data_IF_222490480612
#
_entry.id   IF_222490480612
#
_cell.length_a   1.000
_cell.length_b   1.000
_cell.length_c   1.000
_cell.angle_alpha   90.00
_cell.angle_beta   90.00
_cell.angle_gamma   90.00
#
_symmetry.space_group_name_H-M   'P 1'
#
loop_
_entity.id
_entity.type
_entity.pdbx_description
1 polymer ?
#
# COMPACT_ATOMS: atom_id res chain seq x y z
N UNK A 1 -48.68 -10.60 37.26
CA UNK A 1 -47.05 -10.23 37.50
C UNK A 1 -47.12 -9.04 36.09
N UNK A 2 -47.23 -7.67 36.60
CA UNK A 2 -46.54 -7.02 35.12
C UNK A 2 -45.36 -6.86 35.02
N UNK A 3 -44.80 -6.95 34.02
CA UNK A 3 -43.02 -7.37 33.86
C UNK A 3 -42.94 -6.05 32.96
N UNK A 4 -42.30 -4.65 33.64
CA UNK A 4 -41.77 -3.50 32.82
C UNK A 4 -40.43 -3.83 32.11
N UNK A 5 -40.90 -4.21 30.70
CA UNK A 5 -39.08 -3.78 30.21
C UNK A 5 -38.77 -2.46 30.10
N UNK A 6 -37.42 -2.48 30.35
CA UNK A 6 -36.71 -1.27 30.69
C UNK A 6 -36.14 -0.83 29.12
N UNK A 7 -36.80 0.69 29.03
CA UNK A 7 -36.58 1.16 27.43
C UNK A 7 -35.27 1.97 27.57
N UNK A 8 -34.23 1.02 27.04
CA UNK A 8 -33.05 1.82 26.92
C UNK A 8 -32.67 2.66 25.74
N UNK A 9 -32.68 3.83 26.16
CA UNK A 9 -32.30 4.68 25.14
C UNK A 9 -31.20 5.22 24.89
N UNK A 10 -30.22 5.16 24.49
CA UNK A 10 -28.76 5.55 23.96
C UNK A 10 -28.99 7.06 23.73
N UNK A 11 -27.84 7.91 24.07
CA UNK A 11 -27.90 9.07 23.67
C UNK A 11 -27.07 8.88 22.31
N UNK A 12 -27.63 9.03 21.28
CA UNK A 12 -26.68 9.51 20.01
C UNK A 12 -25.93 10.86 20.18
N UNK A 13 -24.51 11.11 19.84
CA UNK A 13 -24.01 12.31 20.05
C UNK A 13 -23.29 12.29 18.81
N UNK A 14 -23.96 13.18 17.70
CA UNK A 14 -23.39 12.84 16.39
C UNK A 14 -22.39 14.17 16.65
N UNK A 15 -21.06 13.64 15.94
CA UNK A 15 -20.12 15.01 16.30
C UNK A 15 -20.27 15.48 15.00
N UNK A 16 -20.71 16.01 14.47
CA UNK A 16 -20.50 17.24 12.98
C UNK A 16 -19.17 18.32 13.43
N UNK A 17 -18.26 18.47 12.58
CA UNK A 17 -17.61 19.40 12.37
C UNK A 17 -18.09 20.90 11.95
N UNK A 18 -18.02 22.01 12.12
CA UNK A 18 -18.65 22.62 11.29
C UNK A 18 -17.85 23.13 10.36
N UNK A 19 -18.62 23.47 8.84
CA UNK A 19 -18.23 23.71 7.82
C UNK A 19 -16.53 24.61 7.83
N UNK A 20 -17.01 25.40 8.65
CA UNK A 20 -16.08 26.67 9.05
C UNK A 20 -14.70 25.99 9.45
N UNK A 21 -15.02 25.25 10.30
CA UNK A 21 -13.46 24.39 11.02
C UNK A 21 -12.95 23.74 10.33
N UNK A 22 -13.54 23.18 9.39
CA UNK A 22 -12.71 21.95 8.92
C UNK A 22 -11.37 22.98 7.75
N UNK A 23 -10.34 21.99 8.92
CA UNK A 23 -9.21 22.37 8.30
C UNK A 23 -8.88 21.20 7.47
N UNK A 24 -8.62 21.34 6.08
CA UNK A 24 -7.50 20.21 5.77
C UNK A 24 -6.61 19.80 6.12
N UNK A 25 -7.17 18.12 5.99
CA UNK A 25 -5.58 17.74 6.63
C UNK A 25 -4.32 18.18 6.29
N UNK A 26 -3.40 18.68 6.83
CA UNK A 26 -2.45 19.67 6.46
C UNK A 26 -1.32 17.98 6.74
N UNK A 27 -1.12 17.88 5.14
CA UNK A 27 -0.27 16.64 4.91
C UNK A 27 0.22 15.92 6.49
N UNK A 28 -0.36 14.62 6.69
CA UNK A 28 -0.10 13.74 7.77
C UNK A 28 1.70 13.24 7.40
N UNK A 29 2.82 13.60 8.43
CA UNK A 29 4.36 13.66 7.92
C UNK A 29 4.15 12.17 7.35
N UNK A 30 4.32 12.24 6.01
CA UNK A 30 4.45 10.70 5.08
C UNK A 30 3.42 10.56 4.62
N UNK A 31 2.35 11.84 4.33
CA UNK A 31 1.27 11.65 2.89
C UNK A 31 2.02 13.29 2.34
N UNK A 32 2.50 13.72 2.40
CA UNK A 32 3.11 14.74 1.30
C UNK A 32 2.80 14.30 -0.11
N UNK A 33 1.98 15.18 -1.05
CA UNK A 33 1.70 15.20 -2.54
C UNK A 33 2.78 13.04 -3.02
N UNK A 34 1.59 13.02 -3.22
CA UNK A 34 1.94 11.38 -4.14
C UNK A 34 3.19 11.98 -5.50
N UNK A 35 4.13 11.87 -4.89
CA UNK A 35 5.29 12.16 -5.77
C UNK A 35 5.07 10.72 -6.84
N UNK A 36 5.05 11.05 -8.01
CA UNK A 36 5.35 9.88 -9.36
C UNK A 36 6.89 9.28 -8.85
N UNK A 37 6.83 8.17 -8.46
CA UNK A 37 8.18 7.66 -8.80
C UNK A 37 9.40 8.41 -8.59
N UNK A 38 10.62 9.26 -8.18
CA UNK A 38 11.38 9.51 -9.34
C UNK A 38 12.39 8.13 -9.79
N UNK A 39 12.32 8.14 -10.73
CA UNK A 39 13.33 6.78 -11.68
C UNK A 39 14.91 7.12 -10.82
N UNK A 40 15.25 8.75 -10.65
CA UNK A 40 16.60 8.98 -10.39
C UNK A 40 16.54 8.99 -8.52
N UNK A 41 15.92 9.29 -7.86
CA UNK A 41 15.64 8.69 -5.87
C UNK A 41 15.58 7.06 -6.21
N UNK A 42 14.88 6.57 -7.34
CA UNK A 42 14.95 4.84 -7.49
C UNK A 42 16.06 4.52 -7.76
N UNK A 43 16.92 4.70 -8.02
CA UNK A 43 18.51 4.14 -8.48
C UNK A 43 19.09 4.25 -6.94
N UNK A 44 18.48 4.27 -6.32
CA UNK A 44 19.07 3.90 -4.71
C UNK A 44 19.61 2.98 -4.50
N UNK A 45 20.41 2.65 -3.80
CA UNK A 45 21.46 1.26 -3.18
C UNK A 45 20.70 0.58 -2.95
N UNK A 46 21.08 -1.11 -3.00
CA UNK A 46 20.85 -1.71 -2.55
C UNK A 46 19.82 -1.41 -0.98
N UNK A 47 19.13 -1.88 -0.82
CA UNK A 47 18.67 -1.94 0.71
C UNK A 47 19.01 -2.87 1.61
N UNK A 48 19.33 -2.66 2.91
CA UNK A 48 20.65 -3.42 3.12
C UNK A 48 19.64 -5.04 3.55
N UNK A 49 18.30 -4.95 3.93
CA UNK A 49 17.79 -6.37 3.45
C UNK A 49 17.47 -7.03 2.59
N UNK A 50 17.31 -6.41 0.91
CA UNK A 50 17.54 -6.98 0.29
C UNK A 50 18.91 -7.71 -0.40
N UNK A 51 19.79 -7.01 0.30
CA UNK A 51 21.49 -7.53 0.50
C UNK A 51 21.59 -8.82 1.54
N UNK A 52 20.88 -9.03 2.16
CA UNK A 52 21.39 -9.87 3.52
C UNK A 52 20.11 -11.07 2.94
N UNK A 53 18.90 -11.15 2.26
CA UNK A 53 18.16 -11.96 1.65
C UNK A 53 19.42 -12.79 0.62
N UNK A 54 19.90 -11.80 -0.12
CA UNK A 54 20.83 -12.40 -1.15
C UNK A 54 21.52 -12.94 -0.71
N UNK A 55 22.72 -12.97 0.33
CA UNK A 55 23.52 -13.71 0.78
C UNK A 55 23.36 -14.32 1.30
N UNK A 56 22.29 -14.97 2.38
CA UNK A 56 21.88 -15.75 2.78
C UNK A 56 21.35 -16.68 1.97
N UNK A 57 20.31 -16.50 1.20
CA UNK A 57 19.63 -18.05 0.17
C UNK A 57 20.73 -17.53 -0.74
N UNK A 58 21.84 -17.27 -0.95
CA UNK A 58 22.51 -16.96 -2.42
C UNK A 58 21.68 -16.97 -3.87
N UNK A 59 21.03 -16.06 -3.76
CA UNK A 59 20.00 -16.00 -5.27
C UNK A 59 20.43 -14.88 -5.57
N UNK A 60 20.81 -14.89 -6.86
CA UNK A 60 21.14 -14.00 -8.09
C UNK A 60 20.21 -13.18 -8.15
N UNK A 61 20.44 -12.19 -8.37
CA UNK A 61 19.19 -10.86 -9.09
C UNK A 61 19.41 -11.68 -10.07
N UNK A 62 17.42 -11.74 -10.37
CA UNK A 62 16.45 -12.23 -11.66
C UNK A 62 17.26 -11.66 -12.65
N UNK A 63 17.34 -12.20 -13.93
CA UNK A 63 17.60 -11.29 -15.19
C UNK A 63 16.26 -11.27 -15.72
N UNK A 64 15.25 -10.37 -15.71
CA UNK A 64 14.02 -10.38 -15.99
C UNK A 64 13.49 -11.00 -17.58
N UNK A 65 14.34 -10.65 -18.40
CA UNK A 65 14.82 -10.84 -19.97
C UNK A 65 14.55 -12.25 -20.11
N UNK A 66 15.73 -13.11 -19.16
CA UNK A 66 16.30 -14.48 -19.28
C UNK A 66 14.76 -15.50 -18.72
N UNK A 67 14.14 -15.04 -17.77
CA UNK A 67 13.22 -15.54 -16.71
C UNK A 67 12.22 -15.05 -17.98
N UNK A 68 11.41 -14.47 -18.34
CA UNK A 68 10.75 -14.01 -19.32
C UNK A 68 10.41 -15.42 -20.24
N UNK A 69 11.45 -15.23 -20.92
CA UNK A 69 11.84 -15.88 -22.27
C UNK A 69 12.24 -17.71 -21.97
N UNK A 70 12.63 -18.06 -20.52
CA UNK A 70 12.42 -19.49 -20.84
C UNK A 70 11.82 -20.09 -19.60
N UNK A 71 11.34 -19.25 -18.38
CA UNK A 71 10.26 -19.67 -17.68
C UNK A 71 8.84 -20.10 -17.72
N UNK A 72 8.12 -21.33 -17.93
CA UNK A 72 7.12 -21.83 -18.10
C UNK A 72 5.55 -20.74 -17.49
N UNK A 73 6.06 -20.31 -16.20
CA UNK A 73 5.33 -19.48 -15.29
C UNK A 73 5.36 -18.18 -15.61
N UNK A 74 6.18 -17.41 -16.86
CA UNK A 74 6.02 -16.37 -17.15
C UNK A 74 5.02 -16.25 -17.69
N UNK A 75 4.41 -14.44 -16.95
CA UNK A 75 2.67 -14.00 -17.60
C UNK A 75 3.65 -12.99 -19.14
N UNK A 76 3.26 -13.36 -20.16
CA UNK A 76 3.63 -12.61 -21.30
C UNK A 76 2.29 -12.06 -22.35
N UNK A 77 1.89 -10.91 -21.41
CA UNK A 77 0.92 -10.33 -21.88
C UNK A 77 0.78 -9.98 -23.77
N UNK A 78 2.06 -9.50 -23.83
CA UNK A 78 2.23 -9.19 -25.47
C UNK A 78 1.74 -10.12 -26.39
N UNK A 79 2.26 -11.62 -26.11
CA UNK A 79 1.69 -13.05 -26.95
C UNK A 79 0.79 -13.20 -27.26
N UNK A 80 -0.22 -12.24 -26.45
CA UNK A 80 -1.88 -13.04 -26.91
C UNK A 80 -2.86 -11.90 -27.61
N UNK A 81 -1.93 -10.45 -28.20
CA UNK A 81 -2.67 -9.94 -28.40
C UNK A 81 -2.35 -9.91 -30.19
N UNK A 82 -3.28 -11.30 -30.80
CA UNK A 82 -3.66 -11.39 -32.36
C UNK A 82 -4.52 -11.21 -32.58
#
# INVERSE_FOLDING_TARGET
MFTLKPTIVRPNVRVQAKKNDFVEPAEAPGEGRRRPPNEEENKAEMHPLKKFIMEKFKIVEIDYEKFNKDNKWAIRPDKDKK
#
